data_IF_836983325261
#
_entry.id   IF_836983325261
#
_cell.length_a   1.000
_cell.length_b   1.000
_cell.length_c   1.000
_cell.angle_alpha   90.00
_cell.angle_beta   90.00
_cell.angle_gamma   90.00
#
_symmetry.space_group_name_H-M   'P 1'
#
loop_
_entity.id
_entity.type
_entity.pdbx_description
1 polymer ?
#
# COMPACT_ATOMS: atom_id res chain seq x y z
N UNK A 1 8.48 -4.24 -17.33
CA UNK A 1 7.82 -2.74 -17.57
C UNK A 1 8.47 -2.03 -16.86
N UNK A 2 8.90 -0.79 -18.03
CA UNK A 2 10.21 -0.02 -18.06
C UNK A 2 8.98 1.25 -17.33
N UNK A 3 9.43 1.90 -16.41
CA UNK A 3 9.37 2.98 -16.28
C UNK A 3 10.26 4.48 -16.35
N UNK A 4 10.39 5.26 -17.37
CA UNK A 4 10.90 5.76 -17.86
C UNK A 4 11.32 7.58 -17.01
N UNK A 5 9.97 7.61 -16.47
CA UNK A 5 9.83 8.44 -15.79
C UNK A 5 9.21 8.59 -14.17
N UNK A 6 8.99 8.57 -12.88
CA UNK A 6 8.14 8.09 -12.05
C UNK A 6 6.65 9.29 -11.68
N UNK A 7 5.69 8.77 -11.97
CA UNK A 7 4.41 9.05 -12.16
C UNK A 7 4.19 10.38 -11.02
N UNK A 8 3.41 11.25 -10.87
CA UNK A 8 2.64 11.94 -9.69
C UNK A 8 2.35 11.58 -8.99
N UNK A 9 1.70 9.92 -9.09
CA UNK A 9 0.25 8.92 -8.06
C UNK A 9 0.71 8.01 -8.79
N UNK A 10 0.84 7.11 -7.69
CA UNK A 10 0.76 5.27 -8.02
C UNK A 10 -0.70 4.97 -7.49
N UNK A 11 -1.95 4.03 -7.80
CA UNK A 11 -2.50 3.55 -7.55
C UNK A 11 -2.30 1.90 -7.38
N UNK A 12 -1.91 1.67 -6.35
CA UNK A 12 -1.97 -0.21 -6.22
C UNK A 12 -2.99 -0.87 -5.78
N UNK A 13 -3.69 -1.37 -6.55
CA UNK A 13 -5.14 -2.08 -6.08
C UNK A 13 -5.23 -3.71 -5.52
N UNK A 14 -5.30 -3.88 -4.77
CA UNK A 14 -5.02 -4.99 -3.46
C UNK A 14 -4.30 -5.07 -2.63
N UNK A 15 -4.61 -4.96 -1.29
CA UNK A 15 -3.78 -5.02 -0.48
C UNK A 15 -3.53 -6.21 0.42
N UNK A 16 -3.06 -6.94 -0.32
CA UNK A 16 -2.64 -8.07 0.28
C UNK A 16 -0.95 -7.75 0.51
N UNK A 17 -0.11 -8.91 0.55
CA UNK A 17 1.30 -8.91 1.22
C UNK A 17 1.99 -7.86 0.10
N UNK A 18 2.05 -8.72 -0.75
CA UNK A 18 2.65 -8.17 -2.06
C UNK A 18 2.49 -6.35 -2.47
N UNK A 19 1.15 -6.38 -2.58
CA UNK A 19 1.16 -4.78 -2.42
C UNK A 19 0.93 -3.78 -1.58
N UNK A 20 1.24 -4.22 -0.45
CA UNK A 20 1.54 -3.69 0.79
C UNK A 20 3.19 -3.46 0.92
N UNK A 21 3.91 -4.31 0.46
CA UNK A 21 5.30 -4.16 0.05
C UNK A 21 5.73 -3.17 -0.96
N UNK A 22 4.91 -3.25 -2.03
CA UNK A 22 5.26 -2.44 -2.90
C UNK A 22 4.52 -0.96 -2.98
N UNK A 23 4.02 -0.61 -1.71
CA UNK A 23 3.36 0.10 -1.04
C UNK A 23 4.23 1.26 -0.48
N UNK A 24 4.83 0.36 0.32
CA UNK A 24 5.85 0.79 1.41
C UNK A 24 7.31 0.89 1.04
N UNK A 25 7.43 0.55 -0.27
CA UNK A 25 9.04 0.40 -1.00
C UNK A 25 8.62 2.17 -2.03
N UNK A 26 7.25 2.48 -2.60
CA UNK A 26 7.32 3.28 -3.76
C UNK A 26 6.64 4.85 -2.70
N UNK A 27 6.32 4.76 -1.40
CA UNK A 27 6.62 5.80 -0.38
C UNK A 27 7.37 5.83 -0.50
N UNK A 28 8.89 5.14 0.24
CA UNK A 28 10.08 5.65 0.62
C UNK A 28 10.63 6.19 -0.35
N UNK A 29 10.22 6.11 -1.75
CA UNK A 29 11.00 6.70 -2.32
C UNK A 29 10.75 8.18 -2.99
N UNK A 30 9.87 8.81 -2.39
CA UNK A 30 9.69 10.11 -2.39
C UNK A 30 8.84 10.66 -3.14
N UNK A 31 8.84 9.82 -4.88
CA UNK A 31 8.28 10.66 -5.80
C UNK A 31 7.12 10.15 -6.34
N UNK A 32 6.61 9.98 -5.88
CA UNK A 32 4.87 9.64 -6.42
C UNK A 32 4.23 9.68 -4.61
N UNK A 33 3.38 10.28 -5.37
CA UNK A 33 1.73 9.64 -3.72
C UNK A 33 1.11 8.80 -4.37
N UNK A 34 1.55 7.88 -3.36
CA UNK A 34 1.02 6.34 -3.46
C UNK A 34 -0.24 6.19 -2.72
N UNK A 35 -1.55 5.56 -3.54
CA UNK A 35 -3.03 5.10 -2.80
C UNK A 35 -2.60 3.57 -2.94
N UNK A 36 -2.85 2.86 -1.74
CA UNK A 36 -3.27 1.73 -1.67
C UNK A 36 -4.76 1.26 -1.56
N UNK A 37 -5.36 0.64 -2.24
CA UNK A 37 -6.68 1.11 -2.80
C UNK A 37 -6.84 -1.07 -2.19
N UNK A 38 -8.25 -1.03 -1.24
CA UNK A 38 -8.38 -2.86 -0.80
C UNK A 38 -10.03 -2.62 -0.87
N UNK A 39 -10.41 -3.56 -2.05
CA UNK A 39 -11.31 -3.31 -3.09
C UNK A 39 -11.97 -4.23 -1.68
N UNK A 40 -11.84 -5.52 -1.41
CA UNK A 40 -12.41 -6.48 -0.76
C UNK A 40 -12.62 -6.46 0.36
N UNK A 41 -12.01 -6.29 1.42
CA UNK A 41 -11.82 -6.13 2.81
C UNK A 41 -11.97 -5.04 3.64
N UNK A 42 -12.49 -4.98 5.10
CA UNK A 42 -12.59 -3.77 6.03
C UNK A 42 -11.12 -2.96 6.56
N UNK A 43 -9.87 -4.53 5.91
CA UNK A 43 -8.42 -4.32 6.82
C UNK A 43 -7.51 -4.85 5.28
N UNK A 44 -6.77 -3.82 5.34
CA UNK A 44 -5.21 -4.42 5.38
C UNK A 44 -4.72 -6.18 5.37
N UNK A 45 -4.15 -6.94 4.93
CA UNK A 45 -3.41 -8.42 5.26
C UNK A 45 -4.81 -9.17 5.83
N UNK A 46 -6.13 -8.95 5.32
CA UNK A 46 -7.00 -9.34 6.18
C UNK A 46 -6.93 -11.64 6.43
N UNK A 47 -6.14 -11.84 5.88
CA UNK A 47 -5.61 -13.45 6.67
C UNK A 47 -4.68 -13.63 7.55
N UNK A 48 -4.22 -12.10 8.08
CA UNK A 48 -3.35 -12.18 9.43
C UNK A 48 -3.79 -11.83 10.78
N UNK A 49 -3.56 -11.90 11.84
CA UNK A 49 -3.62 -11.56 13.39
C UNK A 49 -4.42 -10.00 13.06
N UNK A 50 -5.80 -9.85 13.90
CA UNK A 50 -6.51 -8.68 13.41
C UNK A 50 -5.56 -7.76 14.42
N UNK A 51 -4.95 -7.95 15.43
CA UNK A 51 -4.29 -6.40 15.82
C UNK A 51 -2.77 -5.90 14.69
N UNK A 52 -2.44 -7.19 14.27
CA UNK A 52 -1.27 -6.49 12.96
C UNK A 52 -1.48 -5.73 12.36
N UNK A 53 -3.10 -6.44 11.27
CA UNK A 53 -3.83 -5.84 10.33
C UNK A 53 -4.57 -4.43 10.64
N UNK A 54 -4.84 -4.19 11.79
CA UNK A 54 -4.89 -2.68 12.30
C UNK A 54 -3.74 -1.84 12.24
N UNK A 55 -2.81 -2.24 13.12
CA UNK A 55 -1.57 -1.62 13.41
C UNK A 55 -1.25 -1.19 11.80
N UNK A 56 -0.38 -2.33 10.76
CA UNK A 56 -0.67 -1.91 9.20
C UNK A 56 -1.08 -0.74 8.81
N UNK A 57 -3.29 -0.87 9.23
CA UNK A 57 -3.60 -0.40 8.18
C UNK A 57 -3.99 1.52 8.60
N UNK A 58 -3.47 1.76 9.95
CA UNK A 58 -3.30 3.28 10.31
C UNK A 58 -1.96 3.42 9.95
N UNK A 59 -0.51 2.30 10.17
CA UNK A 59 0.99 3.06 9.74
C UNK A 59 0.50 3.56 8.06
N UNK A 60 0.14 3.15 7.10
CA UNK A 60 -0.42 3.59 5.78
C UNK A 60 -1.31 4.54 5.93
N UNK A 61 -2.13 4.79 6.94
CA UNK A 61 -3.32 6.41 6.72
C UNK A 61 -2.05 7.29 7.60
N UNK A 62 -1.57 7.47 8.27
CA UNK A 62 -0.46 8.25 9.21
C UNK A 62 0.50 8.85 8.18
N UNK A 63 1.12 8.60 6.93
CA UNK A 63 1.92 8.59 6.09
C UNK A 63 1.75 9.65 5.08
#
# INVERSE_FOLDING_TARGET
MRVKKMPESIAIVGAGVIGCEFAAILSNLGQSRVHLINERRKRLLPTEDEDLSSYLTRSYQDG
#
